data_IF_625763076663
#
_entry.id   IF_625763076663
#
_cell.length_a   1.000
_cell.length_b   1.000
_cell.length_c   1.000
_cell.angle_alpha   90.00
_cell.angle_beta   90.00
_cell.angle_gamma   90.00
#
_symmetry.space_group_name_H-M   'P 1'
#
loop_
_entity.id
_entity.type
_entity.pdbx_description
1 polymer ?
#
# COMPACT_ATOMS: atom_id res chain seq x y z
N UNK A 1 4.65 8.34 -18.80
CA UNK A 1 4.07 8.95 -16.97
C UNK A 1 5.15 8.18 -16.66
N UNK A 2 5.50 7.93 -15.54
CA UNK A 2 6.65 7.81 -14.55
C UNK A 2 5.20 6.53 -13.96
N UNK A 3 5.77 5.18 -13.91
CA UNK A 3 5.43 4.11 -12.93
C UNK A 3 4.89 4.13 -11.85
N UNK A 4 3.77 3.73 -11.49
CA UNK A 4 3.46 4.37 -9.99
C UNK A 4 4.04 2.65 -9.16
N UNK A 5 4.92 3.11 -8.05
CA UNK A 5 5.25 1.88 -7.05
C UNK A 5 4.31 1.72 -6.28
N UNK A 6 4.67 0.09 -5.30
CA UNK A 6 4.13 0.16 -4.26
C UNK A 6 4.41 1.19 -3.13
N UNK A 7 5.89 1.74 -3.31
CA UNK A 7 6.12 2.37 -2.34
C UNK A 7 5.19 4.27 -1.99
N UNK A 8 4.75 4.21 -3.61
CA UNK A 8 4.25 5.43 -3.72
C UNK A 8 2.78 5.40 -3.07
N UNK A 9 2.15 4.06 -3.20
CA UNK A 9 0.67 3.79 -3.04
C UNK A 9 0.97 3.48 -1.22
N UNK A 10 1.89 2.92 -0.76
CA UNK A 10 2.23 2.43 0.95
C UNK A 10 2.67 3.72 1.35
N UNK A 11 3.39 5.57 0.78
CA UNK A 11 3.54 6.64 1.64
C UNK A 11 2.10 7.02 1.01
N UNK A 12 1.22 7.19 0.63
CA UNK A 12 -0.17 7.50 0.02
C UNK A 12 -1.03 7.19 1.31
N UNK A 13 -0.92 5.95 1.34
CA UNK A 13 -2.06 5.05 3.03
C UNK A 13 -1.19 5.73 3.82
N UNK A 14 0.15 6.15 4.15
CA UNK A 14 0.72 6.64 5.38
C UNK A 14 0.38 7.94 5.90
N UNK A 15 -0.26 9.09 4.61
CA UNK A 15 -0.19 9.87 4.74
C UNK A 15 -2.21 9.96 5.42
N UNK A 16 -2.58 8.83 5.52
CA UNK A 16 -4.20 8.61 5.03
C UNK A 16 -3.70 8.64 7.37
N UNK A 17 -3.04 7.58 7.68
CA UNK A 17 -2.74 7.04 8.82
C UNK A 17 -1.61 6.42 9.22
N UNK A 18 -0.62 6.45 10.54
CA UNK A 18 0.17 5.51 11.16
C UNK A 18 -0.13 4.39 10.74
N UNK A 19 0.52 3.35 10.59
CA UNK A 19 0.30 2.17 10.87
C UNK A 19 1.51 0.97 11.09
N UNK A 20 1.00 0.00 11.63
CA UNK A 20 2.48 -0.94 11.23
C UNK A 20 2.81 -1.40 10.03
N UNK A 21 3.82 -2.12 10.21
CA UNK A 21 4.59 -2.68 8.77
C UNK A 21 3.50 -3.75 8.02
N UNK A 22 3.20 -4.79 9.29
CA UNK A 22 2.09 -5.76 8.37
C UNK A 22 0.97 -4.99 8.25
N UNK A 23 -0.12 -4.08 8.76
CA UNK A 23 -1.32 -3.57 8.39
C UNK A 23 -0.83 -3.02 6.85
N UNK A 24 0.47 -2.47 6.88
CA UNK A 24 0.85 -1.46 5.15
C UNK A 24 0.88 -2.09 4.08
N UNK A 25 1.55 -3.81 4.09
CA UNK A 25 1.21 -4.91 3.62
C UNK A 25 0.00 -5.23 3.05
N UNK A 26 -0.79 -5.88 4.01
CA UNK A 26 -2.21 -6.11 3.67
C UNK A 26 -3.05 -4.96 2.53
N UNK A 27 -2.47 -4.12 3.42
CA UNK A 27 -3.66 -2.84 2.09
C UNK A 27 -2.93 -2.42 0.76
N UNK A 28 -1.69 -2.73 0.96
CA UNK A 28 -1.27 -2.53 -0.38
C UNK A 28 -1.50 -3.64 -1.38
N UNK A 29 -1.69 -4.79 -0.98
CA UNK A 29 -2.00 -5.85 -1.66
C UNK A 29 -3.31 -5.53 -1.56
N UNK A 30 -4.42 -5.67 -0.93
CA UNK A 30 -5.87 -4.93 -1.72
C UNK A 30 -6.09 -3.99 -2.40
N UNK A 31 -4.82 -3.47 -2.73
CA UNK A 31 -5.16 -2.05 -3.39
C UNK A 31 -4.57 -2.63 -5.04
N UNK A 32 -3.68 -3.19 -5.06
CA UNK A 32 -3.52 -4.07 -6.11
C UNK A 32 -4.40 -5.23 -6.74
N UNK A 33 -5.16 -6.08 -5.90
CA UNK A 33 -6.21 -7.00 -6.05
C UNK A 33 -7.53 -6.47 -6.48
N UNK A 34 -7.67 -5.20 -5.83
CA UNK A 34 -8.72 -4.43 -6.34
C UNK A 34 -8.98 -3.42 -7.71
N UNK A 35 -7.55 -3.25 -7.96
CA UNK A 35 -7.09 -2.09 -9.12
C UNK A 35 -7.33 -3.49 -10.65
N UNK A 36 -5.96 -4.87 -10.31
CA UNK A 36 -6.77 -5.98 -11.11
C UNK A 36 -8.07 -6.24 -11.43
N UNK A 37 -8.88 -6.72 -10.29
CA UNK A 37 -9.81 -6.82 -10.56
C UNK A 37 -11.44 -5.70 -10.87
N UNK A 38 -11.06 -4.53 -10.97
CA UNK A 38 -11.76 -3.33 -11.23
C UNK A 38 -11.66 -2.84 -12.76
N UNK A 39 -10.03 -2.69 -12.68
CA UNK A 39 -8.99 -1.89 -13.79
C UNK A 39 -9.19 -2.78 -15.00
N UNK A 40 -8.50 -4.50 -14.59
CA UNK A 40 -8.33 -5.23 -15.34
C UNK A 40 -6.92 -4.99 -15.74
N UNK A 41 -6.36 -4.67 -14.40
CA UNK A 41 -4.27 -4.32 -14.84
C UNK A 41 -3.80 -4.20 -13.52
N UNK A 42 -2.40 -4.30 -13.27
CA UNK A 42 -2.37 -3.87 -12.43
C UNK A 42 -1.96 -2.20 -11.68
N UNK A 43 -2.08 -2.10 -10.53
CA UNK A 43 -1.70 -0.72 -9.78
C UNK A 43 -0.33 -0.49 -10.18
N UNK A 44 0.72 -1.67 -10.04
CA UNK A 44 1.85 -1.33 -9.55
C UNK A 44 2.65 -2.53 -10.26
N UNK A 45 3.91 -2.75 -10.52
CA UNK A 45 4.36 -3.79 -10.94
C UNK A 45 4.88 -5.20 -9.86
N UNK A 46 5.44 -4.45 -9.18
CA UNK A 46 5.92 -5.03 -7.84
C UNK A 46 5.27 -6.67 -7.08
N UNK A 47 5.76 -7.28 -7.01
CA UNK A 47 4.66 -8.36 -6.96
C UNK A 47 4.45 -9.12 -5.32
N UNK A 48 3.61 -9.36 -5.07
CA UNK A 48 3.30 -10.14 -3.61
C UNK A 48 3.54 -11.74 -3.65
N UNK A 49 4.26 -12.17 -2.63
CA UNK A 49 4.80 -13.14 -2.19
C UNK A 49 3.65 -13.98 -0.88
N UNK A 50 3.67 -15.34 -1.10
CA UNK A 50 2.68 -16.11 -0.31
C UNK A 50 3.48 -16.71 0.95
N UNK A 51 3.75 -15.45 2.05
CA UNK A 51 4.23 -16.03 3.09
C UNK A 51 3.54 -16.39 4.17
N UNK A 52 4.26 -17.21 5.54
CA UNK A 52 3.45 -17.57 6.47
C UNK A 52 2.13 -16.88 6.64
N UNK A 53 2.82 -15.75 7.50
CA UNK A 53 1.87 -14.65 7.56
C UNK A 53 0.92 -13.66 6.24
N UNK A 54 0.89 -14.59 5.56
CA UNK A 54 -0.06 -13.46 4.12
C UNK A 54 1.03 -12.92 3.44
N UNK A 55 0.16 -12.01 2.40
CA UNK A 55 0.80 -12.10 1.29
C UNK A 55 1.86 -10.74 1.59
N UNK A 56 3.44 -11.13 0.95
CA UNK A 56 4.06 -9.56 1.45
C UNK A 56 5.10 -9.59 0.37
N UNK A 57 4.80 -7.91 -0.11
CA UNK A 57 5.60 -7.56 -1.03
C UNK A 57 7.04 -7.20 -0.67
N UNK A 58 8.27 -8.03 -0.89
CA UNK A 58 9.45 -8.11 -0.04
C UNK A 58 10.37 -6.79 -0.55
N UNK A 59 10.03 -5.79 -1.56
CA UNK A 59 10.58 -4.63 -1.81
C UNK A 59 10.14 -3.42 -0.45
N UNK A 60 8.58 -3.90 -0.40
CA UNK A 60 8.17 -3.08 0.27
C UNK A 60 8.38 -3.02 2.09
N UNK A 61 8.57 -4.26 1.99
CA UNK A 61 9.35 -5.22 3.50
C UNK A 61 10.43 -4.70 4.01
N UNK A 62 11.71 -4.69 3.28
CA UNK A 62 12.92 -4.60 3.30
C UNK A 62 12.60 -2.56 3.45
N UNK A 63 12.10 -2.11 2.80
CA UNK A 63 12.20 -0.45 3.27
C UNK A 63 11.27 0.05 4.50
N UNK A 64 10.65 -0.92 5.06
CA UNK A 64 9.36 -0.73 6.31
C UNK A 64 10.02 -1.60 7.32
N UNK A 65 10.82 -2.40 7.15
CA UNK A 65 11.05 -3.46 8.34
C UNK A 65 11.70 -3.30 9.62
N UNK A 66 12.15 -1.88 9.94
CA UNK A 66 13.43 -1.15 10.44
C UNK A 66 11.91 -0.83 11.94
N UNK A 67 10.60 -0.56 11.37
CA UNK A 67 10.18 -0.70 11.99
C UNK A 67 9.68 -1.26 13.35
N UNK A 68 9.81 -2.66 12.52
CA UNK A 68 9.12 -3.83 13.18
C UNK A 68 7.90 -3.96 13.77
N UNK A 69 7.83 -4.05 14.82
CA UNK A 69 6.22 -3.40 15.56
C UNK A 69 5.50 -2.61 16.01
N UNK A 70 6.58 -1.65 15.61
CA UNK A 70 6.29 -0.17 16.03
C UNK A 70 5.37 0.30 14.67
N UNK A 71 4.38 1.27 14.62
CA UNK A 71 3.93 1.97 13.75
C UNK A 71 4.82 2.94 12.96
N UNK A 72 4.81 2.88 11.82
CA UNK A 72 5.35 3.43 10.88
C UNK A 72 4.96 5.33 10.66
N UNK A 73 5.94 6.20 11.01
CA UNK A 73 5.00 7.43 10.88
C UNK A 73 4.16 7.78 9.77
N UNK A 74 3.52 8.75 9.74
CA UNK A 74 2.67 9.46 9.06
C UNK A 74 3.41 9.95 8.31
N UNK A 75 3.21 10.19 6.61
CA UNK A 75 4.07 11.20 5.49
C UNK A 75 3.10 11.98 5.86
N UNK A 76 3.93 13.26 5.23
CA UNK A 76 3.39 14.83 5.13
C UNK A 76 3.01 14.92 3.43
N UNK A 77 3.33 14.32 2.71
CA UNK A 77 2.94 14.62 1.55
C UNK A 77 2.82 13.76 0.44
N UNK A 78 1.78 13.79 -0.54
CA UNK A 78 1.65 12.79 -1.84
C UNK A 78 2.94 12.26 -2.72
N UNK A 79 3.20 11.16 -3.01
CA UNK A 79 3.95 11.30 -4.07
C UNK A 79 3.99 12.14 -5.03
N UNK A 80 4.86 12.47 -6.29
CA UNK A 80 4.27 13.02 -7.26
C UNK A 80 3.84 12.51 -8.31
N UNK A 81 4.29 11.04 -8.33
CA UNK A 81 3.64 9.98 -8.95
C UNK A 81 1.78 9.80 -9.19
N UNK A 82 1.60 9.96 -7.99
CA UNK A 82 0.31 9.59 -7.75
C UNK A 82 -0.54 10.85 -8.41
N UNK A 83 -1.47 10.78 -9.26
CA UNK A 83 -2.48 11.60 -9.78
C UNK A 83 -3.75 11.47 -9.33
N UNK A 84 -4.49 12.24 -9.61
CA UNK A 84 -5.81 12.68 -8.76
C UNK A 84 -6.61 10.95 -8.82
N UNK A 85 -6.85 10.69 -10.05
CA UNK A 85 -7.59 9.37 -10.20
C UNK A 85 -6.96 8.22 -9.03
N UNK A 86 -6.04 7.71 -8.87
CA UNK A 86 -5.06 7.12 -8.26
C UNK A 86 -5.50 7.35 -6.75
N UNK A 87 -5.23 8.21 -6.44
CA UNK A 87 -5.08 9.37 -5.16
C UNK A 87 -6.92 8.67 -4.88
N UNK A 88 -8.02 9.41 -5.41
CA UNK A 88 -9.28 8.44 -5.51
C UNK A 88 -9.36 7.57 -5.06
N UNK A 89 -8.92 6.19 -5.69
CA UNK A 89 -8.67 4.90 -5.70
C UNK A 89 -8.26 4.30 -4.15
N UNK A 90 -7.29 4.95 -4.42
CA UNK A 90 -6.32 4.68 -2.44
C UNK A 90 -6.94 5.23 -1.82
N UNK A 91 -7.43 6.50 -1.50
CA UNK A 91 -8.74 6.80 -0.35
C UNK A 91 -9.88 6.17 -0.32
N UNK A 92 -10.29 4.99 -1.35
CA UNK A 92 -11.34 4.52 -1.69
C UNK A 92 -11.02 3.13 -0.62
N UNK A 93 -10.00 2.84 -1.16
CA UNK A 93 -9.64 1.18 -0.67
C UNK A 93 -9.45 1.70 0.92
N UNK A 94 -8.62 2.59 1.11
CA UNK A 94 -8.58 2.95 2.68
C UNK A 94 -9.96 3.04 3.62
N UNK A 95 -10.83 3.63 2.76
CA UNK A 95 -11.81 3.74 3.63
C UNK A 95 -13.10 2.23 3.97
N UNK A 96 -12.49 1.11 2.79
CA UNK A 96 -13.37 0.08 2.80
C UNK A 96 -12.98 -0.85 3.15
N UNK A 97 -11.49 -0.52 3.35
CA UNK A 97 -10.63 -2.10 4.43
C UNK A 97 -10.51 -2.04 5.67
N UNK A 98 -11.05 -3.11 5.92
CA UNK A 98 -11.37 -2.94 7.59
C UNK A 98 -10.02 -2.94 8.65
N UNK A 99 -10.51 -1.98 9.16
CA UNK A 99 -9.31 -1.58 10.19
C UNK A 99 -8.80 -2.40 11.52
N UNK A 100 -9.53 -3.68 11.05
CA UNK A 100 -9.03 -4.79 12.09
C UNK A 100 -7.88 -5.54 11.93
N UNK A 101 -7.15 -5.31 10.41
CA UNK A 101 -6.28 -5.88 9.62
C UNK A 101 -4.61 -5.99 10.25
N UNK A 102 -4.74 -6.08 11.66
CA UNK A 102 -3.56 -6.75 12.62
C UNK A 102 -2.94 -7.96 12.69
#
# INVERSE_FOLDING_TARGET
MKEISVLDVAKTFLSFQSMTHKKLQKICYYAQAWHLALEGGPLFHERFEAWIHGPVCPELYDYYKIYGWTNIPMEKEIPKNIIKEIYNFVKEIFRVTPKSLN
#
